data_IF_612239196983
#
_entry.id   IF_612239196983
#
_cell.length_a   1.000
_cell.length_b   1.000
_cell.length_c   1.000
_cell.angle_alpha   90.00
_cell.angle_beta   90.00
_cell.angle_gamma   90.00
#
_symmetry.space_group_name_H-M   'P 1'
#
loop_
_entity.id
_entity.type
_entity.pdbx_description
1 polymer ?
#
# COMPACT_ATOMS: atom_id res chain seq x y z
N UNK A 1 -0.26 5.19 -11.10
CA UNK A 1 -1.11 5.21 -10.16
C UNK A 1 -1.60 3.72 -9.73
N UNK A 2 -1.80 2.77 -11.00
CA UNK A 2 -2.25 1.35 -10.45
C UNK A 2 -1.41 0.00 -10.10
N UNK A 3 -0.06 0.72 -11.28
CA UNK A 3 0.93 -0.78 -11.02
C UNK A 3 1.84 -0.33 -9.31
N UNK A 4 2.00 1.10 -9.56
CA UNK A 4 2.57 1.54 -8.33
C UNK A 4 1.56 0.56 -7.19
N UNK A 5 0.43 1.04 -7.12
CA UNK A 5 -0.24 0.61 -6.12
C UNK A 5 -0.42 -0.99 -5.35
N UNK A 6 -0.15 -1.73 -6.95
CA UNK A 6 0.18 -3.20 -7.02
C UNK A 6 1.35 -3.58 -6.36
N UNK A 7 2.47 -2.68 -6.55
CA UNK A 7 3.57 -2.69 -6.03
C UNK A 7 3.59 -2.37 -4.38
N UNK A 8 3.44 -1.82 -4.13
CA UNK A 8 3.26 -0.56 -3.14
C UNK A 8 2.38 -2.04 -1.72
N UNK A 9 1.11 -2.48 -2.47
CA UNK A 9 0.49 -3.75 -1.86
C UNK A 9 0.92 -5.03 -1.57
N UNK A 10 2.27 -5.10 -2.40
CA UNK A 10 2.74 -6.25 -2.11
C UNK A 10 4.22 -5.91 -1.42
N UNK A 11 4.53 -4.61 -1.72
CA UNK A 11 5.73 -4.60 -0.21
C UNK A 11 4.92 -4.30 1.07
N UNK A 12 3.94 -3.94 1.16
CA UNK A 12 3.47 -3.78 2.67
C UNK A 12 3.17 -5.52 2.84
N UNK A 13 2.44 -6.08 2.21
CA UNK A 13 1.83 -6.72 2.60
C UNK A 13 2.63 -8.32 2.44
N UNK A 14 3.57 -8.57 1.48
CA UNK A 14 3.78 -9.80 0.81
C UNK A 14 2.87 -10.60 0.34
N UNK A 15 1.41 -10.46 -0.13
CA UNK A 15 0.81 -10.81 -0.67
C UNK A 15 1.07 -11.21 -2.14
N UNK A 16 0.99 -12.32 -2.69
CA UNK A 16 1.16 -12.52 -4.22
C UNK A 16 -0.20 -12.93 -5.31
N UNK A 17 -1.62 -13.16 -4.38
CA UNK A 17 -2.20 -13.39 -5.04
C UNK A 17 -3.70 -12.13 -4.98
N UNK A 18 -3.34 -11.32 -4.57
CA UNK A 18 -3.72 -9.89 -5.08
C UNK A 18 -4.00 -9.39 -6.34
N UNK A 19 -5.33 -9.23 -6.74
CA UNK A 19 -6.02 -8.85 -7.80
C UNK A 19 -6.58 -7.55 -7.89
N UNK A 20 -5.97 -6.37 -8.31
CA UNK A 20 -6.82 -4.79 -9.10
C UNK A 20 -8.20 -5.49 -9.07
N UNK A 21 -9.44 -5.39 -8.62
CA UNK A 21 -10.86 -5.27 -9.22
C UNK A 21 -11.04 -3.97 -9.61
N UNK A 22 -10.98 -2.79 -9.00
CA UNK A 22 -11.49 -1.32 -9.90
C UNK A 22 -10.75 -0.23 -8.89
N UNK A 23 -10.83 0.69 -9.66
CA UNK A 23 -10.73 1.96 -9.71
C UNK A 23 -11.79 2.23 -8.83
N UNK A 24 -11.49 3.22 -7.55
CA UNK A 24 -12.63 4.25 -6.61
C UNK A 24 -12.51 5.22 -7.31
N UNK A 25 -11.80 6.25 -7.17
CA UNK A 25 -11.59 7.42 -8.06
C UNK A 25 -10.14 7.92 -7.12
N UNK A 26 -10.04 9.37 -6.79
CA UNK A 26 -9.10 10.46 -6.82
C UNK A 26 -9.68 11.30 -6.55
N UNK A 27 -8.35 11.97 -5.84
CA UNK A 27 -9.00 13.07 -4.63
C UNK A 27 -7.55 14.17 -4.74
N UNK A 28 -7.45 15.31 -5.01
CA UNK A 28 -6.43 16.37 -4.07
C UNK A 28 -6.78 16.17 -2.44
N UNK A 29 -5.84 16.56 -1.69
CA UNK A 29 -5.72 16.49 0.04
C UNK A 29 -4.76 17.27 0.25
N UNK A 30 -5.21 18.45 0.54
CA UNK A 30 -4.21 19.25 1.56
C UNK A 30 -3.74 18.85 2.67
N UNK A 31 -2.76 18.76 2.74
CA UNK A 31 -1.91 18.40 3.75
C UNK A 31 -1.18 19.40 4.44
N UNK A 32 -1.67 20.96 4.80
CA UNK A 32 -0.94 22.12 5.02
C UNK A 32 -1.48 21.78 6.91
N UNK A 33 -2.73 21.29 7.05
CA UNK A 33 -3.00 21.06 8.42
C UNK A 33 -1.97 19.80 8.82
N UNK A 34 -1.03 19.28 8.31
CA UNK A 34 -0.21 18.90 9.36
C UNK A 34 1.32 19.21 8.83
N UNK A 35 1.16 20.41 8.60
CA UNK A 35 2.79 21.05 8.44
C UNK A 35 3.57 20.71 7.35
N UNK A 36 2.50 20.62 6.34
CA UNK A 36 3.58 20.60 5.05
C UNK A 36 2.41 21.07 4.09
N UNK A 37 3.50 22.35 3.12
CA UNK A 37 2.81 23.33 2.37
C UNK A 37 2.94 22.31 0.32
N UNK A 38 2.27 21.24 0.55
CA UNK A 38 1.81 20.31 -0.16
C UNK A 38 0.29 19.88 -0.46
N UNK A 39 0.11 19.57 -1.93
CA UNK A 39 -0.97 19.01 -2.04
C UNK A 39 -1.05 17.59 -2.58
N UNK A 40 -1.54 16.47 -1.66
CA UNK A 40 -1.31 15.15 -2.53
C UNK A 40 -2.52 14.49 -3.60
N UNK A 41 -2.05 13.99 -4.55
CA UNK A 41 -2.99 13.56 -5.97
C UNK A 41 -3.15 12.13 -5.50
N UNK A 42 -4.31 11.62 -4.26
CA UNK A 42 -4.45 10.27 -3.97
C UNK A 42 -5.19 9.60 -4.85
N UNK A 43 -5.02 8.33 -5.40
CA UNK A 43 -5.81 7.19 -5.97
C UNK A 43 -5.74 6.57 -5.59
N UNK A 44 -7.31 6.01 -5.35
CA UNK A 44 -8.07 4.92 -4.41
C UNK A 44 -8.51 3.52 -5.14
N UNK A 45 -8.14 2.10 -4.54
CA UNK A 45 -8.22 0.75 -5.47
C UNK A 45 -8.96 0.32 -4.94
N UNK A 46 -9.50 -0.61 -5.25
CA UNK A 46 -9.91 -2.24 -4.54
C UNK A 46 -9.29 -3.38 -5.10
N UNK A 47 -8.35 -3.75 -3.90
CA UNK A 47 -7.71 -4.98 -4.50
C UNK A 47 -8.57 -6.24 -3.51
N UNK A 48 -8.53 -7.13 -4.15
CA UNK A 48 -8.97 -8.58 -3.72
C UNK A 48 -8.14 -9.60 -3.08
N UNK A 49 -8.00 -10.66 -2.54
CA UNK A 49 -7.10 -11.49 -2.31
C UNK A 49 -7.48 -12.98 -2.40
N UNK A 50 -7.11 -13.25 -3.93
CA UNK A 50 -7.81 -14.85 -4.32
C UNK A 50 -7.21 -15.97 -3.95
N UNK A 51 -6.57 -16.06 -2.61
CA UNK A 51 -6.05 -17.03 -1.57
C UNK A 51 -6.80 -17.35 -0.63
N UNK A 52 -6.53 -18.14 -0.10
CA UNK A 52 -6.53 -18.65 1.74
C UNK A 52 -6.26 -17.35 2.34
N UNK A 53 -6.64 -16.99 2.91
CA UNK A 53 -6.55 -15.16 3.66
C UNK A 53 -5.91 -16.09 5.10
N UNK A 54 -4.37 -15.84 5.30
CA UNK A 54 -3.89 -16.52 6.67
C UNK A 54 -4.64 -15.27 7.72
N UNK A 55 -5.22 -15.77 9.01
CA UNK A 55 -5.31 -15.05 10.37
C UNK A 55 -4.48 -14.52 10.11
N UNK A 56 -2.97 -14.77 10.07
CA UNK A 56 -1.82 -13.97 10.87
C UNK A 56 -1.04 -13.99 9.90
N UNK A 57 0.24 -13.15 9.92
CA UNK A 57 1.54 -13.29 8.99
C UNK A 57 2.48 -12.20 9.12
N UNK A 58 3.90 -12.79 8.73
CA UNK A 58 4.93 -11.87 8.89
C UNK A 58 5.22 -11.34 7.74
N UNK A 59 5.52 -10.18 7.42
CA UNK A 59 6.10 -9.48 5.89
C UNK A 59 7.13 -8.55 6.37
N UNK A 60 8.28 -8.56 5.78
CA UNK A 60 9.72 -7.64 5.62
C UNK A 60 9.27 -6.69 4.45
N UNK A 61 9.44 -5.44 4.65
CA UNK A 61 9.68 -4.60 3.84
C UNK A 61 11.31 -4.38 3.17
N UNK A 62 11.65 -4.96 2.25
CA UNK A 62 13.01 -5.20 2.23
C UNK A 62 13.26 -3.76 1.15
N UNK A 63 12.69 -3.03 1.08
CA UNK A 63 13.17 -1.70 0.63
C UNK A 63 12.46 -0.50 1.32
N UNK A 64 12.41 -0.26 2.78
CA UNK A 64 12.14 1.15 3.01
C UNK A 64 12.42 2.38 2.06
N UNK A 65 11.16 3.10 2.25
CA UNK A 65 11.20 4.52 1.45
C UNK A 65 13.14 5.42 1.61
N UNK A 66 12.83 5.50 2.93
CA UNK A 66 14.04 6.43 3.71
C UNK A 66 15.40 5.46 3.72
N UNK A 67 15.35 4.65 3.03
CA UNK A 67 16.99 3.66 2.47
C UNK A 67 17.45 2.80 4.02
N UNK A 68 16.42 2.55 5.18
CA UNK A 68 16.76 1.83 6.13
C UNK A 68 17.20 0.60 6.10
N UNK A 69 17.07 -0.04 6.89
CA UNK A 69 16.97 -1.77 7.50
C UNK A 69 15.29 -2.05 7.04
N UNK A 70 15.22 -3.57 6.30
CA UNK A 70 14.31 -3.81 6.87
C UNK A 70 13.51 -3.66 7.58
N UNK A 71 12.12 -3.42 7.26
CA UNK A 71 10.82 -3.13 8.11
C UNK A 71 10.12 -4.61 8.47
N UNK A 72 10.02 -5.34 9.71
CA UNK A 72 9.00 -5.92 9.97
C UNK A 72 7.11 -5.70 10.25
N UNK A 73 6.60 -6.19 9.65
CA UNK A 73 5.05 -6.18 9.68
C UNK A 73 4.35 -7.45 10.02
N UNK A 74 4.13 -7.17 11.71
CA UNK A 74 2.88 -8.75 11.64
C UNK A 74 1.34 -7.69 10.98
N UNK A 75 0.70 -8.52 10.28
CA UNK A 75 -0.95 -8.66 9.68
C UNK A 75 -1.74 -9.78 9.83
N UNK A 76 -3.16 -8.86 9.90
CA UNK A 76 -4.10 -9.92 10.55
C UNK A 76 -5.45 -9.97 9.31
#
# INVERSE_FOLDING_TARGET
PAEAAMREAFEETGLTSLVMRRFLGERAFDIAPFGRDEIYHRYFFHLEYEDDSPDRWRHFEEQPYDGGEPVEFELY
#
